data_IF_472526075733
#
_entry.id   IF_472526075733
#
_cell.length_a   1.000
_cell.length_b   1.000
_cell.length_c   1.000
_cell.angle_alpha   90.00
_cell.angle_beta   90.00
_cell.angle_gamma   90.00
#
_symmetry.space_group_name_H-M   'P 1'
#
loop_
_entity.id
_entity.type
_entity.pdbx_description
1 polymer ?
#
# COMPACT_ATOMS: atom_id res chain seq x y z
N UNK A 1 12.85 -6.64 6.34
CA UNK A 1 12.53 -5.33 5.83
C UNK A 1 11.87 -4.38 6.35
N UNK A 2 11.62 -3.01 6.11
CA UNK A 2 11.15 -2.14 6.38
C UNK A 2 10.30 -1.50 5.86
N UNK A 3 8.87 -0.67 6.56
CA UNK A 3 8.29 0.88 6.38
C UNK A 3 9.07 1.57 6.82
N UNK A 4 9.16 2.59 5.61
CA UNK A 4 10.09 4.29 5.82
C UNK A 4 9.14 5.09 4.93
N UNK A 5 9.34 6.66 5.37
CA UNK A 5 9.16 7.03 4.96
C UNK A 5 9.09 7.23 3.15
N UNK A 6 8.21 7.75 2.58
CA UNK A 6 8.68 7.81 0.95
C UNK A 6 9.50 8.93 0.55
N UNK A 7 11.10 8.86 -0.18
CA UNK A 7 11.40 9.80 -0.03
C UNK A 7 12.07 10.28 -1.94
N UNK A 8 12.51 11.41 -2.12
CA UNK A 8 12.44 11.73 -3.20
C UNK A 8 13.81 10.93 -4.09
N UNK A 9 14.46 10.69 -3.39
CA UNK A 9 15.47 9.77 -4.10
C UNK A 9 15.15 8.47 -4.29
N UNK A 10 13.78 7.84 -3.90
CA UNK A 10 12.98 6.56 -4.41
C UNK A 10 12.41 6.68 -5.62
N UNK A 11 13.06 7.94 -6.47
CA UNK A 11 12.11 8.07 -7.95
C UNK A 11 12.17 7.01 -8.88
N UNK A 12 13.45 6.13 -9.05
CA UNK A 12 13.77 5.10 -9.68
C UNK A 12 13.12 4.16 -9.72
N UNK A 13 13.39 3.34 -8.12
CA UNK A 13 12.43 1.95 -8.06
C UNK A 13 10.89 2.39 -7.90
N UNK A 14 10.32 3.66 -7.64
CA UNK A 14 8.96 4.04 -7.74
C UNK A 14 8.70 3.83 -9.22
N UNK A 15 9.56 4.17 -9.94
CA UNK A 15 8.90 4.26 -11.41
C UNK A 15 9.31 2.78 -12.01
N UNK A 16 9.67 1.63 -11.39
CA UNK A 16 9.98 0.20 -11.91
C UNK A 16 8.77 -0.32 -10.93
N UNK A 17 7.79 0.53 -10.20
CA UNK A 17 6.54 -0.63 -9.48
C UNK A 17 5.74 0.13 -10.61
N UNK A 18 5.44 1.39 -10.29
CA UNK A 18 4.13 2.42 -11.48
C UNK A 18 4.55 2.12 -12.22
N UNK A 19 5.37 2.04 -12.98
CA UNK A 19 5.47 2.03 -14.67
C UNK A 19 5.74 0.22 -15.19
N UNK A 20 5.45 -0.54 -14.37
CA UNK A 20 4.81 -2.01 -14.42
C UNK A 20 3.88 -2.36 -14.91
N UNK A 21 3.67 -2.75 -16.15
CA UNK A 21 2.09 -3.02 -16.63
C UNK A 21 1.63 -4.08 -15.72
N UNK A 22 2.00 -5.33 -15.22
CA UNK A 22 1.64 -6.46 -14.69
C UNK A 22 1.38 -6.11 -13.08
N UNK A 23 2.07 -5.03 -12.43
CA UNK A 23 1.96 -4.74 -11.35
C UNK A 23 1.03 -3.87 -11.23
N UNK A 24 0.65 -2.69 -12.02
CA UNK A 24 -0.63 -2.08 -11.73
C UNK A 24 -1.43 -2.63 -12.16
N UNK A 25 -1.92 -3.35 -12.33
CA UNK A 25 -3.25 -4.74 -13.19
C UNK A 25 -4.23 -4.40 -12.77
N UNK A 26 -4.69 -4.13 -11.30
CA UNK A 26 -5.55 -3.73 -10.66
C UNK A 26 -5.58 -2.45 -9.63
N UNK A 27 -4.73 -2.27 -10.04
CA UNK A 27 -4.47 -0.68 -9.22
C UNK A 27 -5.25 0.41 -9.49
N UNK A 28 -6.14 1.85 -8.69
CA UNK A 28 -6.47 2.58 -9.14
C UNK A 28 -5.73 3.25 -10.11
N UNK A 29 -4.77 3.68 -10.15
CA UNK A 29 -4.15 4.21 -11.62
C UNK A 29 -3.62 3.94 -12.55
N UNK A 30 -3.89 4.62 -13.53
CA UNK A 30 -3.10 3.96 -15.03
C UNK A 30 -1.41 3.65 -14.29
N UNK A 31 -0.76 2.64 -15.75
CA UNK A 31 0.29 2.64 -15.60
C UNK A 31 1.01 4.14 -16.12
N UNK A 32 2.00 4.52 -15.07
CA UNK A 32 3.03 5.37 -15.52
C UNK A 32 3.64 5.45 -16.32
N UNK A 33 3.94 6.37 -17.39
CA UNK A 33 3.89 6.51 -18.42
C UNK A 33 6.17 7.30 -18.31
N UNK A 34 5.94 8.03 -17.44
CA UNK A 34 7.26 8.76 -17.19
C UNK A 34 7.48 8.69 -15.87
N UNK A 35 8.55 9.16 -15.44
CA UNK A 35 9.04 9.71 -14.30
C UNK A 35 9.02 11.13 -13.76
N UNK A 36 8.24 11.70 -14.38
CA UNK A 36 7.50 13.14 -13.99
C UNK A 36 5.97 12.57 -13.16
N UNK A 37 5.57 11.49 -13.92
CA UNK A 37 3.83 11.28 -12.92
C UNK A 37 4.95 10.63 -11.45
N UNK A 38 5.81 9.80 -11.34
CA UNK A 38 7.12 9.86 -9.99
C UNK A 38 6.71 11.59 -9.05
N UNK A 39 7.40 11.63 -9.70
CA UNK A 39 7.64 13.49 -9.17
C UNK A 39 6.58 14.22 -9.13
N UNK A 40 5.33 14.09 -9.54
CA UNK A 40 3.56 14.72 -9.15
C UNK A 40 3.13 14.18 -8.01
N UNK A 41 3.24 12.48 -8.22
CA UNK A 41 3.00 11.49 -7.10
C UNK A 41 3.72 11.35 -5.83
N UNK A 42 4.61 12.14 -5.58
CA UNK A 42 5.73 12.52 -4.73
C UNK A 42 5.14 13.67 -4.21
N UNK A 43 4.85 14.36 -4.56
CA UNK A 43 4.09 15.88 -4.23
C UNK A 43 3.22 15.60 -3.44
N UNK A 44 1.96 14.86 -3.88
CA UNK A 44 0.76 14.26 -3.65
C UNK A 44 0.86 13.72 -2.30
N UNK A 45 1.79 12.63 -2.39
CA UNK A 45 1.86 11.57 -0.99
C UNK A 45 2.32 12.70 0.27
N UNK A 46 3.22 13.92 -0.02
CA UNK A 46 3.47 15.15 1.11
C UNK A 46 2.32 15.92 1.34
N UNK A 47 1.61 15.95 0.34
CA UNK A 47 0.43 16.97 0.86
C UNK A 47 -0.46 16.06 1.66
N UNK A 48 -0.90 15.01 0.98
CA UNK A 48 -1.77 14.31 1.82
C UNK A 48 -1.29 13.88 3.32
N UNK A 49 -0.42 13.68 3.39
CA UNK A 49 0.29 13.47 4.80
C UNK A 49 0.03 14.71 5.86
N UNK A 50 0.91 15.89 5.20
CA UNK A 50 0.41 16.86 5.94
C UNK A 50 -0.94 17.09 6.17
N UNK A 51 -2.38 16.76 5.33
CA UNK A 51 -3.42 17.68 5.84
C UNK A 51 -4.26 16.27 6.49
N UNK A 52 -3.17 15.17 6.71
CA UNK A 52 -3.77 13.70 7.57
C UNK A 52 -5.02 13.08 6.66
N UNK A 53 -4.47 13.21 5.40
CA UNK A 53 -5.87 12.87 4.21
C UNK A 53 -5.01 10.89 4.27
N UNK A 54 -3.98 10.84 3.88
CA UNK A 54 -3.51 9.46 3.37
C UNK A 54 -2.11 9.75 3.84
N UNK A 55 -1.79 8.57 4.68
CA UNK A 55 -0.44 8.21 5.24
C UNK A 55 0.43 6.88 4.07
N UNK A 56 1.43 7.31 3.63
CA UNK A 56 1.96 6.89 2.35
C UNK A 56 3.35 6.01 3.20
N UNK A 57 3.82 4.71 3.05
CA UNK A 57 5.17 4.23 2.90
C UNK A 57 5.45 3.11 2.23
N UNK A 58 6.91 3.45 2.11
CA UNK A 58 7.93 2.94 1.09
C UNK A 58 8.15 1.46 2.01
N UNK A 59 7.95 -0.04 1.32
CA UNK A 59 8.36 -0.94 1.44
C UNK A 59 10.09 -1.35 0.87
N UNK A 60 10.92 -1.08 2.15
CA UNK A 60 12.44 -1.39 1.47
C UNK A 60 13.03 -3.07 1.58
N UNK A 61 13.45 -3.38 1.11
CA UNK A 61 14.15 -4.66 1.20
C UNK A 61 15.37 -4.18 1.40
N UNK A 62 15.86 -4.91 2.50
CA UNK A 62 17.48 -4.21 3.56
C UNK A 62 18.27 -4.30 2.65
N UNK A 63 18.36 -6.20 2.38
CA UNK A 63 18.91 -6.69 1.71
C UNK A 63 19.85 -5.79 0.56
N UNK A 64 19.04 -5.23 -0.15
CA UNK A 64 19.73 -4.53 -1.33
C UNK A 64 19.14 -3.16 -1.00
N UNK A 65 19.19 -2.24 0.13
CA UNK A 65 18.36 -1.01 0.05
C UNK A 65 17.02 -0.66 -0.96
N UNK A 66 16.44 -1.63 -1.64
CA UNK A 66 15.68 -1.41 -2.85
C UNK A 66 14.28 -0.84 -2.25
N UNK A 67 13.58 -0.16 -2.79
CA UNK A 67 12.25 0.20 -2.48
C UNK A 67 11.43 -0.74 -3.41
N UNK A 68 10.54 -1.90 -3.30
CA UNK A 68 10.33 -2.95 -3.42
C UNK A 68 8.39 -2.83 -4.22
N UNK A 69 8.21 -1.88 -2.79
CA UNK A 69 6.86 -1.92 -3.25
C UNK A 69 6.31 -0.31 -2.43
N UNK A 70 4.63 -0.64 -1.90
CA UNK A 70 4.28 1.13 -1.15
C UNK A 70 3.35 -0.04 -0.50
N UNK A 71 2.59 0.78 0.89
CA UNK A 71 1.93 0.44 1.22
C UNK A 71 1.17 1.64 1.95
N UNK A 72 0.17 1.97 2.50
CA UNK A 72 -0.34 3.08 3.10
C UNK A 72 -1.97 2.52 3.62
N UNK A 73 -2.53 4.02 4.31
CA UNK A 73 -3.37 3.90 5.32
C UNK A 73 -4.38 5.23 4.52
N UNK A 74 -5.43 4.93 3.86
CA UNK A 74 -6.00 6.18 3.82
C UNK A 74 -7.72 6.06 4.26
N UNK A 75 -8.68 7.26 3.69
CA UNK A 75 -9.90 7.24 3.59
C UNK A 75 -10.48 7.32 4.96
N UNK A 76 -10.05 7.93 5.94
CA UNK A 76 -9.51 8.04 7.34
C UNK A 76 -11.21 8.20 7.50
N UNK A 77 -11.71 7.58 8.75
CA UNK A 77 -13.02 7.46 9.25
C UNK A 77 -12.97 8.96 9.97
N UNK A 78 -14.42 9.55 10.35
CA UNK A 78 -14.58 10.90 10.75
C UNK A 78 -13.68 11.00 12.46
N UNK A 79 -14.26 9.87 12.79
CA UNK A 79 -13.67 9.83 14.61
C UNK A 79 -12.31 8.85 14.54
N UNK A 80 -11.53 8.32 13.45
CA UNK A 80 -10.13 7.67 13.00
C UNK A 80 -9.94 7.38 13.53
N UNK A 81 -10.76 5.97 13.43
CA UNK A 81 -10.85 4.63 14.11
C UNK A 81 -11.21 3.67 13.65
N UNK A 82 -11.61 4.17 12.26
CA UNK A 82 -11.13 3.29 10.92
C UNK A 82 -10.50 3.85 9.77
N UNK A 83 -10.19 3.11 8.60
CA UNK A 83 -9.23 3.13 7.26
C UNK A 83 -9.04 2.05 6.22
N UNK A 84 -9.04 3.04 4.98
CA UNK A 84 -8.41 1.94 4.26
C UNK A 84 -7.33 1.37 4.21
N UNK A 85 -6.58 0.39 3.76
CA UNK A 85 -5.18 -0.10 3.96
C UNK A 85 -4.74 -0.52 2.03
N UNK A 86 -4.33 0.52 1.56
CA UNK A 86 -3.85 -0.17 0.09
C UNK A 86 -2.29 -0.15 -0.07
N UNK A 87 -1.83 -1.16 -1.16
CA UNK A 87 -0.48 -2.00 -1.15
C UNK A 87 -0.13 -2.30 -2.65
N UNK A 88 0.95 -1.93 -2.90
CA UNK A 88 1.29 -2.39 -4.46
C UNK A 88 2.86 -3.03 -3.99
N UNK A 89 3.40 -4.18 -5.19
CA UNK A 89 4.30 -4.52 -4.96
C UNK A 89 5.01 -4.97 -5.99
N UNK A 90 6.03 -4.49 -6.20
CA UNK A 90 7.10 -4.96 -7.91
C UNK A 90 6.73 -6.42 -7.72
N UNK A 91 5.75 -6.50 -9.28
CA UNK A 91 5.48 -7.90 -9.73
C UNK A 91 6.71 -8.99 -9.40
N UNK A 92 8.04 -8.18 -9.82
CA UNK A 92 9.53 -9.06 -9.63
C UNK A 92 9.87 -9.60 -8.32
N UNK A 93 9.31 -9.43 -7.35
CA UNK A 93 9.10 -10.04 -5.77
C UNK A 93 7.83 -10.77 -5.11
N UNK A 94 6.18 -10.94 -6.05
CA UNK A 94 5.21 -10.99 -5.72
C UNK A 94 5.30 -13.05 -5.10
N UNK A 95 4.86 -13.90 -4.53
CA UNK A 95 4.68 -14.84 -4.10
C UNK A 95 5.63 -14.96 -3.11
N UNK A 96 6.85 -14.17 -2.34
CA UNK A 96 8.02 -14.41 -1.88
C UNK A 96 7.86 -14.18 0.12
N UNK A 97 6.32 -13.71 -0.14
CA UNK A 97 5.90 -13.30 1.67
C UNK A 97 6.14 -12.23 1.90
N UNK A 98 6.67 -11.16 0.54
CA UNK A 98 6.97 -9.76 1.57
C UNK A 98 5.97 -8.81 1.65
N UNK A 99 4.80 -9.47 0.59
CA UNK A 99 3.52 -8.51 1.04
C UNK A 99 2.98 -9.02 2.25
N UNK A 100 2.88 -9.95 2.77
CA UNK A 100 1.91 -10.32 3.71
C UNK A 100 3.18 -9.61 5.47
N UNK A 101 4.57 -9.71 5.29
CA UNK A 101 5.36 -8.94 6.20
C UNK A 101 5.04 -7.84 6.61
N UNK A 102 4.85 -6.83 4.77
CA UNK A 102 4.64 -5.29 5.25
C UNK A 102 3.71 -5.14 5.59
N UNK A 103 2.94 -5.98 5.34
CA UNK A 103 0.97 -5.63 5.64
C UNK A 103 0.97 -5.75 7.54
N UNK A 104 1.89 -6.93 7.65
CA UNK A 104 1.70 -7.07 9.41
C UNK A 104 2.55 -5.86 10.27
N UNK A 105 3.49 -5.28 9.68
CA UNK A 105 3.89 -3.89 9.98
C UNK A 105 3.07 -2.86 10.02
N UNK A 106 2.32 -2.61 8.51
CA UNK A 106 1.30 -1.71 8.08
C UNK A 106 0.13 -1.89 9.61
N UNK A 107 -0.13 -3.14 9.82
CA UNK A 107 -1.69 -3.27 10.42
C UNK A 107 -0.75 -2.69 12.13
N UNK A 108 0.93 -2.97 12.43
CA UNK A 108 0.99 -2.79 13.72
C UNK A 108 0.98 -1.11 14.26
N UNK A 109 1.47 0.03 12.46
CA UNK A 109 1.64 1.48 12.45
C UNK A 109 -0.17 1.43 13.13
N UNK A 110 -0.52 1.00 12.06
CA UNK A 110 -2.55 1.73 12.46
C UNK A 110 -2.94 1.34 13.93
N UNK A 111 -2.27 0.16 14.37
CA UNK A 111 -2.70 -0.12 15.83
C UNK A 111 -2.37 0.80 16.81
N UNK A 112 -0.89 1.30 16.58
CA UNK A 112 -0.23 2.47 17.31
C UNK A 112 -1.07 4.21 17.19
N UNK A 113 -1.50 4.16 15.98
CA UNK A 113 -2.22 5.52 15.54
C UNK A 113 -4.04 5.53 16.44
N UNK A 114 -3.75 4.61 16.75
CA UNK A 114 -5.80 3.98 17.77
C UNK A 114 -6.69 3.84 16.65
N UNK A 115 -6.21 3.21 15.33
CA UNK A 115 -7.22 2.42 14.61
C UNK A 115 -7.61 0.95 15.26
N UNK A 116 -8.95 1.32 15.03
CA UNK A 116 -9.94 -0.50 15.48
C UNK A 116 -10.19 -1.54 14.36
N UNK A 117 -10.39 -0.84 13.47
CA UNK A 117 -11.27 -1.05 11.85
C UNK A 117 -10.51 -0.97 10.63
N UNK A 118 -10.05 -2.13 10.00
CA UNK A 118 -9.28 -1.57 8.80
C UNK A 118 -10.36 -2.63 7.50
N UNK A 119 -10.18 -1.87 6.27
CA UNK A 119 -11.05 -2.43 5.07
C UNK A 119 -10.13 -2.33 3.55
N UNK A 120 -10.45 -3.10 3.10
CA UNK A 120 -9.63 -3.04 1.73
C UNK A 120 -10.36 -3.37 0.60
N UNK A 121 -10.07 -2.42 -0.55
CA UNK A 121 -10.72 -2.60 -1.26
C UNK A 121 -10.25 -3.20 -2.69
N UNK A 122 -10.41 -4.35 -2.90
CA UNK A 122 -10.05 -5.44 -3.71
C UNK A 122 -10.66 -5.80 -4.95
N UNK A 123 -10.73 -5.69 -5.98
CA UNK A 123 -10.87 -5.79 -7.46
C UNK A 123 -11.54 -7.51 -7.45
N UNK A 124 -12.90 -7.71 -7.67
CA UNK A 124 -13.33 -9.20 -8.08
C UNK A 124 -12.42 -9.71 -8.72
N UNK A 125 -11.58 -9.42 -9.66
CA UNK A 125 -10.80 -10.71 -10.59
C UNK A 125 -9.59 -10.31 -9.97
N UNK A 126 -9.33 -9.73 -8.91
CA UNK A 126 -7.71 -9.65 -8.31
C UNK A 126 -7.65 -10.63 -7.08
N UNK A 127 -7.86 -12.08 -7.50
CA UNK A 127 -7.84 -13.51 -6.83
C UNK A 127 -6.55 -13.55 -5.95
N UNK A 128 -5.50 -13.60 -6.53
CA UNK A 128 -4.56 -12.86 -5.20
C UNK A 128 -4.38 -12.08 -4.24
N UNK A 129 -5.03 -10.70 -4.38
CA UNK A 129 -5.12 -10.14 -3.33
C UNK A 129 -6.08 -10.50 -1.83
N UNK A 130 -7.32 -11.30 -2.71
CA UNK A 130 -8.33 -11.58 -1.97
C UNK A 130 -7.19 -12.88 -1.21
N UNK A 131 -6.83 -13.77 -1.45
CA UNK A 131 -6.23 -14.81 -0.68
C UNK A 131 -5.14 -14.29 0.30
N UNK A 132 -4.61 -13.50 -0.48
CA UNK A 132 -3.63 -12.61 0.61
C UNK A 132 -4.39 -11.90 1.86
N UNK A 133 -5.50 -11.36 1.43
CA UNK A 133 -6.45 -10.63 2.67
C UNK A 133 -7.13 -11.30 3.42
N UNK A 134 -7.77 -12.94 2.86
CA UNK A 134 -8.63 -13.64 3.55
C UNK A 134 -7.34 -14.64 4.58
N UNK A 135 -6.19 -14.66 4.30
CA UNK A 135 -5.27 -15.35 4.92
C UNK A 135 -4.40 -14.13 6.10
N UNK A 136 -4.82 -13.00 6.03
CA UNK A 136 -4.06 -12.05 6.91
C UNK A 136 -5.76 -11.63 8.18
N UNK A 137 -6.37 -12.59 8.00
CA UNK A 137 -7.93 -12.14 8.70
C UNK A 137 -9.20 -11.46 8.41
N UNK A 138 -9.18 -11.11 7.44
CA UNK A 138 -9.77 -9.94 6.45
C UNK A 138 -11.01 -10.80 5.90
N UNK A 139 -12.32 -10.19 6.04
CA UNK A 139 -13.67 -11.43 5.81
C UNK A 139 -14.66 -10.05 4.80
N UNK A 140 -15.12 -10.61 3.76
CA UNK A 140 -15.92 -9.73 2.98
C UNK A 140 -17.18 -9.97 3.69
N UNK A 141 -17.94 -8.60 4.01
CA UNK A 141 -18.49 -7.98 4.32
C UNK A 141 -19.42 -7.15 3.91
N UNK A 142 -20.76 -7.32 3.05
CA UNK A 142 -21.66 -6.41 2.27
C UNK A 142 -20.38 -5.96 1.19
N UNK A 143 -19.70 -6.69 0.53
CA UNK A 143 -19.41 -6.37 -0.45
C UNK A 143 -17.61 -5.95 -0.47
N UNK A 144 -17.41 -5.44 1.20
CA UNK A 144 -16.18 -4.89 1.31
C UNK A 144 -15.33 -6.18 2.23
N UNK A 145 -14.01 -5.95 2.05
CA UNK A 145 -13.10 -7.07 3.05
C UNK A 145 -12.83 -6.12 4.46
N UNK A 146 -12.95 -6.69 5.52
CA UNK A 146 -12.59 -5.82 6.48
C UNK A 146 -12.46 -6.44 7.74
N UNK A 147 -11.51 -6.24 8.41
CA UNK A 147 -10.64 -7.18 10.06
C UNK A 147 -11.33 -5.51 10.62
N UNK A 148 -11.14 -6.24 12.13
CA UNK A 148 -10.67 -5.69 13.14
C UNK A 148 -8.59 -5.57 13.66
N UNK A 149 -7.99 -4.46 13.80
CA UNK A 149 -6.77 -4.41 14.42
C UNK A 149 -6.37 -4.94 15.16
#
# INVERSE_FOLDING_TARGET
>A
MVLRSIQTNDSDDLFEIYGDIQTMEFASDPVFTSKELIVQMLESVALLEKSGESLEWAIMDQATNKVIGTCGLHSFSDNGDACEVGCLLNSSYWRQGYMSEALNLLFFHAQSLGIERLYADIDEGNFRSQALFNKLGFKAKNGQFQRLV
#
